data_IF_597034101063
#
_entry.id   IF_597034101063
#
_cell.length_a   1.000
_cell.length_b   1.000
_cell.length_c   1.000
_cell.angle_alpha   90.00
_cell.angle_beta   90.00
_cell.angle_gamma   90.00
#
_symmetry.space_group_name_H-M   'P 1'
#
loop_
_entity.id
_entity.type
_entity.pdbx_description
1 polymer ?
#
# COMPACT_ATOMS: atom_id res chain seq x y z
N UNK A 1 7.49 7.25 26.15
CA UNK A 1 6.19 7.80 24.39
C UNK A 1 7.04 7.43 23.24
N UNK A 2 6.64 6.22 22.54
CA UNK A 2 7.14 7.34 21.12
C UNK A 2 6.19 8.24 20.42
N UNK A 3 6.59 8.55 19.74
CA UNK A 3 6.06 9.97 19.02
C UNK A 3 4.73 9.56 18.41
N UNK A 4 3.69 10.69 18.73
CA UNK A 4 2.53 9.90 18.00
C UNK A 4 2.51 10.55 16.71
N UNK A 5 2.28 9.55 15.22
CA UNK A 5 2.26 10.77 14.62
C UNK A 5 0.45 10.84 13.98
N UNK A 6 -0.14 12.11 13.51
CA UNK A 6 -1.55 12.21 13.81
C UNK A 6 -1.62 12.41 12.08
N UNK A 7 -2.24 11.66 11.26
CA UNK A 7 -2.77 12.06 9.98
C UNK A 7 -4.21 12.06 9.70
N UNK A 8 -4.60 13.12 10.01
CA UNK A 8 -6.31 13.39 9.46
C UNK A 8 -6.65 14.82 8.39
N UNK A 9 -7.08 14.43 7.51
CA UNK A 9 -7.55 15.10 6.52
C UNK A 9 -8.95 14.45 5.88
N UNK A 10 -9.71 14.96 4.70
CA UNK A 10 -10.62 14.37 3.75
C UNK A 10 -9.79 13.70 3.08
N UNK A 11 -8.40 12.71 3.28
CA UNK A 11 -8.11 11.64 2.73
C UNK A 11 -8.84 9.94 2.71
N UNK A 12 -9.06 9.62 1.52
CA UNK A 12 -9.27 7.94 1.80
C UNK A 12 -8.42 7.48 2.14
N UNK A 13 -7.58 7.32 3.03
CA UNK A 13 -6.38 6.62 3.54
C UNK A 13 -6.34 5.24 3.35
N UNK A 14 -7.80 4.44 3.27
CA UNK A 14 -7.58 2.91 2.76
C UNK A 14 -7.53 3.04 0.99
N UNK A 15 -7.88 4.25 0.28
CA UNK A 15 -7.27 4.01 -1.46
C UNK A 15 -5.71 4.74 -1.37
N UNK A 16 -5.32 4.82 -0.22
CA UNK A 16 -3.73 5.49 -0.20
C UNK A 16 -3.20 4.27 -0.01
N UNK A 17 -3.13 3.74 1.48
CA UNK A 17 -2.36 2.65 2.37
C UNK A 17 -3.33 1.29 1.73
N UNK A 18 -1.89 0.52 0.88
CA UNK A 18 -2.21 -0.73 0.77
C UNK A 18 -2.15 -1.70 1.97
N UNK A 19 -1.46 -1.41 3.19
CA UNK A 19 -1.90 -1.89 4.08
C UNK A 19 -3.09 -1.88 5.22
N UNK A 20 -3.69 -0.65 5.48
CA UNK A 20 -5.00 -0.32 5.56
C UNK A 20 -5.93 -0.80 5.16
N UNK A 21 -5.79 -1.04 3.68
CA UNK A 21 -6.94 -1.47 2.81
C UNK A 21 -6.89 -3.22 2.86
N UNK A 22 -6.00 -3.35 2.72
CA UNK A 22 -5.60 -5.17 2.90
C UNK A 22 -6.29 -5.95 3.94
N UNK A 23 -5.67 -4.77 5.41
CA UNK A 23 -6.47 -5.12 6.49
C UNK A 23 -8.34 -4.69 6.85
N UNK A 24 -8.55 -3.77 6.08
CA UNK A 24 -9.74 -3.64 6.04
C UNK A 24 -10.55 -4.85 5.45
N UNK A 25 -10.05 -4.99 4.33
CA UNK A 25 -10.72 -5.63 3.31
C UNK A 25 -10.83 -7.30 3.96
N UNK A 26 -9.49 -7.78 4.47
CA UNK A 26 -9.29 -9.25 5.46
C UNK A 26 -10.39 -9.06 7.14
N UNK A 27 -10.34 -7.76 7.39
CA UNK A 27 -11.70 -7.87 8.66
C UNK A 27 -12.66 -8.25 7.97
N UNK A 28 -12.97 -7.25 6.86
CA UNK A 28 -14.36 -7.39 6.34
C UNK A 28 -14.98 -8.88 5.76
N UNK A 29 -13.69 -9.42 4.55
CA UNK A 29 -13.92 -11.00 4.48
C UNK A 29 -14.70 -11.82 6.02
N UNK A 30 -13.47 -11.62 6.64
CA UNK A 30 -13.75 -12.04 7.90
C UNK A 30 -14.94 -12.16 8.76
N UNK A 31 -15.90 -11.14 8.51
CA UNK A 31 -17.22 -10.56 9.45
C UNK A 31 -17.79 -11.35 8.41
N UNK A 32 -17.92 -11.36 6.75
CA UNK A 32 -18.98 -11.35 6.00
C UNK A 32 -19.07 -12.90 5.70
N UNK A 33 -18.03 -13.50 5.93
CA UNK A 33 -18.24 -15.12 5.23
C UNK A 33 -17.97 -16.51 6.70
N UNK A 34 -18.08 -15.35 7.63
CA UNK A 34 -17.89 -16.24 8.87
C UNK A 34 -16.45 -16.70 9.52
N UNK A 35 -15.81 -16.02 9.17
CA UNK A 35 -14.05 -16.08 9.32
C UNK A 35 -13.01 -16.19 8.15
N UNK A 36 -12.00 -16.27 8.61
CA UNK A 36 -10.85 -16.72 7.09
C UNK A 36 -10.07 -18.52 7.90
N UNK A 37 -10.43 -19.27 7.22
CA UNK A 37 -10.18 -20.68 7.46
C UNK A 37 -8.03 -20.38 7.59
N UNK A 38 -8.05 -20.99 8.53
CA UNK A 38 -6.40 -21.55 8.66
C UNK A 38 -5.90 -23.11 7.89
N UNK A 39 -4.96 -23.40 7.56
CA UNK A 39 -4.57 -24.18 7.33
C UNK A 39 -3.73 -25.28 8.78
N UNK A 40 -3.65 -26.58 8.91
CA UNK A 40 -2.95 -26.87 9.57
C UNK A 40 -1.55 -26.17 10.21
N UNK A 41 -0.45 -25.94 9.51
CA UNK A 41 0.31 -24.79 9.97
C UNK A 41 -0.23 -23.70 10.01
N UNK A 42 -1.19 -22.68 10.29
CA UNK A 42 -1.89 -22.16 10.51
C UNK A 42 -1.67 -21.17 9.71
N UNK A 43 -1.54 -21.40 8.39
CA UNK A 43 -1.78 -20.35 6.99
C UNK A 43 -2.67 -20.53 6.57
N UNK A 44 -3.36 -18.79 6.17
CA UNK A 44 -4.36 -18.38 5.24
C UNK A 44 -4.71 -19.61 4.44
N UNK A 45 -5.79 -20.25 4.15
CA UNK A 45 -6.62 -20.99 3.41
C UNK A 45 -6.63 -20.58 1.67
N UNK A 46 -6.45 -21.38 1.00
CA UNK A 46 -6.66 -20.80 -0.55
C UNK A 46 -7.79 -19.87 -0.70
N UNK A 47 -9.20 -20.31 -0.21
CA UNK A 47 -10.41 -19.73 -0.69
C UNK A 47 -9.72 -18.52 -0.49
N UNK A 48 -9.12 -18.01 0.74
CA UNK A 48 -8.99 -16.76 1.21
C UNK A 48 -7.74 -15.79 0.19
N UNK A 49 -7.20 -16.27 0.16
CA UNK A 49 -5.31 -16.23 -0.62
C UNK A 49 -5.80 -16.17 -2.41
N UNK A 50 -6.65 -16.92 -2.93
CA UNK A 50 -7.50 -16.93 -4.53
C UNK A 50 -7.77 -15.08 -4.13
N UNK A 51 -8.83 -15.05 -3.43
CA UNK A 51 -9.55 -14.10 -3.12
C UNK A 51 -8.86 -12.80 -2.83
N UNK A 52 -7.90 -12.70 -2.13
CA UNK A 52 -7.22 -11.77 -2.09
C UNK A 52 -6.19 -10.89 -2.94
N UNK A 53 -5.78 -12.19 -4.04
CA UNK A 53 -5.18 -11.76 -4.86
C UNK A 53 -5.44 -10.89 -6.01
N UNK A 54 -7.10 -11.12 -6.00
CA UNK A 54 -7.92 -10.45 -7.06
C UNK A 54 -8.00 -8.66 -5.80
N UNK A 55 -8.71 -9.25 -4.83
CA UNK A 55 -9.13 -7.57 -3.93
C UNK A 55 -7.78 -6.65 -3.51
N UNK A 56 -6.87 -7.44 -3.11
CA UNK A 56 -5.69 -6.49 -2.43
C UNK A 56 -5.23 -5.22 -2.93
N UNK A 57 -4.82 -5.56 -4.34
CA UNK A 57 -4.89 -4.35 -5.46
C UNK A 57 -3.26 -3.80 -4.80
N UNK A 58 -2.49 -4.81 -4.22
CA UNK A 58 -0.83 -4.40 -3.75
C UNK A 58 -0.34 -4.18 -4.95
N UNK A 59 0.79 -3.10 -4.91
CA UNK A 59 1.80 -2.99 -5.82
C UNK A 59 2.63 -3.99 -5.83
N UNK A 60 2.84 -4.31 -7.08
CA UNK A 60 3.83 -5.26 -7.39
C UNK A 60 3.54 -6.63 -6.93
N UNK A 61 2.30 -6.96 -6.67
CA UNK A 61 1.33 -8.13 -6.23
C UNK A 61 0.48 -8.05 -6.79
N UNK A 62 -0.13 -7.63 -8.03
CA UNK A 62 -1.32 -7.86 -9.02
C UNK A 62 -1.75 -9.49 -8.91
N UNK A 63 -2.78 -9.56 -9.35
CA UNK A 63 -3.37 -11.01 -9.76
C UNK A 63 -2.38 -11.60 -10.63
N UNK A 64 -2.06 -10.49 -11.98
CA UNK A 64 -1.51 -10.88 -13.33
C UNK A 64 -0.06 -11.44 -12.28
N UNK A 65 0.75 -10.38 -11.83
CA UNK A 65 1.75 -10.56 -11.57
C UNK A 65 1.90 -11.71 -10.65
N UNK A 66 0.74 -12.70 -9.66
CA UNK A 66 1.12 -13.52 -8.85
C UNK A 66 0.60 -14.37 -9.98
N UNK A 67 -0.54 -14.77 -10.70
CA UNK A 67 -1.00 -15.80 -11.22
C UNK A 67 0.43 -16.08 -12.68
N UNK A 68 0.80 -15.01 -13.15
CA UNK A 68 2.55 -15.33 -14.14
C UNK A 68 3.50 -16.53 -13.66
N UNK A 69 3.26 -16.56 -12.01
CA UNK A 69 4.27 -17.01 -11.52
C UNK A 69 4.06 -18.60 -11.15
N UNK A 70 2.80 -18.34 -10.57
CA UNK A 70 1.89 -19.65 -9.96
C UNK A 70 0.98 -20.09 -10.59
N UNK A 71 0.31 -21.27 -10.64
CA UNK A 71 -1.24 -21.54 -11.21
C UNK A 71 -1.95 -21.22 -9.77
N UNK A 72 -1.06 -22.07 -9.04
CA UNK A 72 -2.11 -21.98 -7.36
C UNK A 72 -1.50 -21.56 -6.64
N UNK A 73 -2.15 -20.75 -5.66
CA UNK A 73 -1.52 -19.77 -4.83
C UNK A 73 -1.85 -19.92 -3.47
N UNK A 74 -0.80 -20.11 -2.83
CA UNK A 74 -0.83 -19.82 -0.94
C UNK A 74 0.02 -19.04 -0.86
N UNK A 75 -0.60 -18.98 0.68
CA UNK A 75 -0.04 -17.85 1.58
C UNK A 75 1.06 -17.11 1.80
N UNK A 76 1.90 -18.04 1.45
CA UNK A 76 3.81 -17.66 0.84
C UNK A 76 4.04 -17.51 -0.15
N UNK A 77 2.69 -17.36 -1.44
CA UNK A 77 3.19 -16.76 -2.78
C UNK A 77 2.53 -15.44 -2.53
N UNK A 78 2.05 -14.77 -1.58
CA UNK A 78 1.64 -13.39 -1.37
C UNK A 78 2.18 -13.00 -0.37
N UNK A 79 3.15 -12.41 -0.23
CA UNK A 79 4.20 -11.33 0.88
C UNK A 79 3.50 -10.84 1.44
N UNK A 80 2.73 -9.72 0.97
CA UNK A 80 1.58 -8.79 1.88
C UNK A 80 0.22 -9.25 2.01
N UNK A 81 0.21 -10.54 2.29
CA UNK A 81 -0.63 -11.52 3.06
C UNK A 81 -0.26 -11.29 4.35
N UNK A 82 1.11 -11.95 4.72
CA UNK A 82 1.95 -11.74 5.97
C UNK A 82 1.71 -10.66 7.04
N UNK A 83 1.90 -9.47 6.43
CA UNK A 83 1.81 -7.98 7.39
C UNK A 83 0.60 -7.87 7.51
N UNK A 84 0.13 -8.02 6.46
CA UNK A 84 -1.98 -7.76 6.96
C UNK A 84 -2.03 -8.88 8.07
N UNK A 85 -1.67 -10.10 7.86
CA UNK A 85 -2.38 -10.86 8.98
C UNK A 85 -1.84 -10.76 10.40
N UNK A 86 -0.61 -10.36 10.49
CA UNK A 86 0.16 -10.06 11.68
C UNK A 86 -0.25 -8.94 12.03
N UNK A 87 -0.58 -7.76 11.63
CA UNK A 87 -0.89 -6.46 12.03
C UNK A 87 -2.62 -6.17 12.26
N UNK A 88 -2.89 -7.22 11.67
CA UNK A 88 -4.65 -7.52 12.35
C UNK A 88 -4.82 -8.14 13.43
N UNK A 89 -3.84 -9.23 13.52
CA UNK A 89 -3.80 -10.19 14.84
C UNK A 89 -2.84 -9.34 15.96
N UNK A 90 -1.87 -8.24 15.84
CA UNK A 90 -1.75 -7.99 16.57
C UNK A 90 -2.06 -6.44 17.28
N UNK A 91 -2.79 -5.95 16.73
CA UNK A 91 -4.40 -5.20 16.56
C UNK A 91 -5.23 -5.76 17.41
N UNK A 92 -5.12 -6.80 17.34
CA UNK A 92 -6.75 -7.44 17.84
C UNK A 92 -7.94 -7.27 16.97
N UNK A 93 -7.75 -7.38 15.79
CA UNK A 93 -8.72 -6.89 14.95
C UNK A 93 -9.35 -8.30 14.72
N UNK A 94 -8.61 -9.30 14.57
CA UNK A 94 -8.92 -10.77 14.20
C UNK A 94 -8.40 -11.25 15.70
N UNK A 95 -8.88 -12.38 15.70
CA UNK A 95 -8.71 -13.43 16.60
C UNK A 95 -8.79 -14.72 16.13
N UNK A 96 -7.59 -15.38 16.35
CA UNK A 96 -7.69 -17.34 16.43
C UNK A 96 -9.09 -17.91 17.11
N UNK A 97 -9.65 -18.65 16.28
CA UNK A 97 -10.59 -19.76 17.36
C UNK A 97 -10.72 -20.96 16.44
N UNK A 98 -10.00 -21.70 17.12
CA UNK A 98 -9.31 -23.34 16.03
C UNK A 98 -8.66 -22.73 14.91
N UNK A 99 -9.31 -23.12 13.59
CA UNK A 99 -8.45 -23.18 12.53
C UNK A 99 -9.30 -22.28 11.65
N UNK A 100 -9.57 -20.99 12.30
CA UNK A 100 -10.30 -20.22 11.57
C UNK A 100 -9.99 -18.66 12.50
N UNK A 101 -9.82 -17.52 11.88
CA UNK A 101 -9.38 -15.91 11.96
C UNK A 101 -11.08 -15.00 11.65
N UNK A 102 -11.45 -15.38 13.28
CA UNK A 102 -13.01 -14.23 13.16
C UNK A 102 -12.45 -12.73 13.60
N UNK A 103 -13.33 -11.88 13.16
CA UNK A 103 -13.67 -10.37 13.36
C UNK A 103 -13.49 -10.96 15.52
N UNK A 104 -12.93 -9.64 15.99
CA UNK A 104 -13.20 -9.16 17.26
C UNK A 104 -14.18 -8.11 17.38
N UNK A 105 -14.71 -7.53 18.10
CA UNK A 105 -15.57 -6.54 18.62
C UNK A 105 -14.63 -5.11 17.98
N UNK A 106 -13.05 -5.43 18.13
CA UNK A 106 -12.93 -3.93 17.92
C UNK A 106 -12.38 -4.01 16.54
N UNK A 107 -11.89 -5.30 15.89
CA UNK A 107 -12.40 -5.54 14.00
C UNK A 107 -13.31 -4.73 13.79
N UNK A 108 -14.37 -5.16 14.54
CA UNK A 108 -15.83 -4.52 13.64
C UNK A 108 -16.16 -2.93 13.59
N UNK A 109 -15.91 -2.00 15.17
CA UNK A 109 -15.25 -0.77 15.19
C UNK A 109 -14.06 -0.23 13.92
N UNK A 110 -13.18 -1.13 13.78
CA UNK A 110 -12.30 -1.10 12.53
C UNK A 110 -13.15 -0.46 10.97
N UNK A 111 -14.05 -1.73 10.54
CA UNK A 111 -14.80 -2.01 9.63
C UNK A 111 -15.57 -0.51 9.73
N UNK A 112 -16.26 0.13 11.02
CA UNK A 112 -16.88 1.43 10.70
C UNK A 112 -16.12 2.46 10.42
N UNK A 113 -15.22 2.47 11.89
CA UNK A 113 -14.18 3.66 11.19
C UNK A 113 -12.47 3.52 10.93
N UNK A 114 -12.32 2.78 9.84
CA UNK A 114 -10.53 2.72 9.45
C UNK A 114 -10.07 3.82 9.51
N UNK A 115 -9.93 4.76 9.27
CA UNK A 115 -9.08 6.09 9.30
C UNK A 115 -8.78 6.22 10.97
N UNK A 116 -9.59 6.27 12.25
CA UNK A 116 -9.71 6.27 13.10
C UNK A 116 -8.45 5.68 13.53
N UNK A 117 -7.87 4.44 13.12
CA UNK A 117 -7.14 3.24 13.33
C UNK A 117 -6.05 3.34 12.78
N UNK A 118 -5.61 4.55 11.51
CA UNK A 118 -4.58 4.69 10.72
C UNK A 118 -3.07 5.04 11.51
N UNK A 119 -3.54 6.09 12.64
CA UNK A 119 -2.17 6.27 13.58
C UNK A 119 -1.57 5.39 14.44
N UNK A 120 -2.25 4.27 14.82
CA UNK A 120 -2.18 3.34 15.54
C UNK A 120 -1.74 2.53 14.65
N UNK A 121 -1.86 2.44 13.68
CA UNK A 121 -1.56 1.27 12.32
C UNK A 121 -0.29 1.14 12.14
N UNK A 122 0.03 2.87 11.29
CA UNK A 122 1.34 3.17 11.36
C UNK A 122 2.56 3.32 12.30
N UNK A 123 2.10 3.58 13.60
CA UNK A 123 2.85 3.37 14.60
C UNK A 123 3.44 2.06 14.74
N UNK A 124 2.84 1.53 14.83
CA UNK A 124 2.73 -0.13 15.67
C UNK A 124 3.98 -1.04 14.20
N UNK A 125 3.15 -0.59 12.83
CA UNK A 125 3.51 -0.61 11.77
C UNK A 125 5.38 -0.25 11.43
N UNK A 126 5.51 1.03 11.50
CA UNK A 126 6.98 1.55 11.69
C UNK A 126 7.97 1.15 13.30
N UNK A 127 7.39 0.82 14.11
CA UNK A 127 8.19 1.01 14.89
C UNK A 127 7.84 -0.92 15.51
N UNK A 128 7.01 -1.60 15.66
CA UNK A 128 7.38 -2.71 16.13
C UNK A 128 7.02 -3.55 15.12
N UNK A 129 6.57 -3.63 14.34
CA UNK A 129 6.72 -4.74 12.95
C UNK A 129 7.48 -5.22 12.34
N UNK A 130 8.07 -6.30 12.71
CA UNK A 130 9.52 -7.07 12.10
C UNK A 130 9.30 -8.01 11.31
N UNK A 131 9.46 -7.77 10.11
CA UNK A 131 9.42 -8.74 8.87
C UNK A 131 9.52 -10.10 8.55
N UNK A 132 9.21 -11.20 8.18
CA UNK A 132 10.27 -12.29 8.19
C UNK A 132 11.22 -12.58 7.59
N UNK A 133 11.70 -11.53 6.78
CA UNK A 133 13.18 -10.93 6.65
C UNK A 133 14.02 -10.43 7.02
N UNK A 134 13.75 -9.69 8.49
CA UNK A 134 14.15 -8.84 9.27
C UNK A 134 14.36 -9.14 10.69
N UNK A 135 15.97 -8.58 11.08
CA UNK A 135 15.65 -9.04 12.10
C UNK A 135 15.24 -7.90 13.36
N UNK A 136 14.83 -7.98 14.63
CA UNK A 136 14.35 -7.62 15.30
C UNK A 136 15.56 -6.25 15.69
N UNK A 137 16.79 -6.85 15.75
CA UNK A 137 17.67 -5.79 16.29
C UNK A 137 17.83 -4.64 15.15
N UNK A 138 17.61 -4.57 13.74
CA UNK A 138 17.66 -4.14 12.98
C UNK A 138 16.47 -2.88 12.56
N UNK A 139 14.73 -3.25 13.37
CA UNK A 139 13.56 -2.45 13.37
C UNK A 139 14.41 -1.80 14.75
N UNK A 140 14.63 -1.66 15.48
CA UNK A 140 14.76 -1.05 16.77
C UNK A 140 16.02 -0.20 16.29
N UNK A 141 17.25 -0.61 15.69
CA UNK A 141 18.11 0.27 15.22
C UNK A 141 17.64 1.51 14.54
N UNK A 142 16.41 1.15 13.34
CA UNK A 142 15.66 1.74 12.68
C UNK A 142 15.16 2.59 13.30
N UNK A 143 14.56 2.86 14.40
CA UNK A 143 13.28 3.80 15.06
C UNK A 143 14.22 5.03 15.44
N UNK A 144 15.12 5.47 15.54
CA UNK A 144 15.98 6.42 16.02
C UNK A 144 16.31 7.55 14.90
N UNK A 145 16.06 6.80 13.48
CA UNK A 145 15.86 7.56 12.25
C UNK A 145 14.98 7.61 11.55
N UNK A 146 13.95 7.12 11.86
CA UNK A 146 12.49 7.57 11.32
C UNK A 146 12.38 8.85 10.73
N UNK A 147 12.41 9.87 12.20
CA UNK A 147 12.28 11.13 12.35
C UNK A 147 13.27 11.69 11.04
N UNK A 148 14.44 11.18 10.74
CA UNK A 148 14.98 11.75 9.46
C UNK A 148 14.58 11.63 8.54
N UNK A 149 14.31 10.25 8.01
CA UNK A 149 13.73 9.57 7.09
C UNK A 149 12.54 10.61 6.64
N UNK A 150 11.14 10.46 7.49
CA UNK A 150 10.61 11.36 7.22
C UNK A 150 10.78 12.98 6.76
N UNK A 151 11.57 13.71 7.54
CA UNK A 151 12.25 14.92 6.95
C UNK A 151 12.90 14.97 5.65
N UNK A 152 13.73 14.21 5.56
CA UNK A 152 14.03 13.70 4.01
C UNK A 152 13.48 13.33 2.85
N UNK A 153 12.13 12.99 2.98
CA UNK A 153 11.37 12.14 1.88
C UNK A 153 10.47 13.27 1.87
N UNK A 154 10.16 14.37 2.76
CA UNK A 154 9.02 15.75 2.73
C UNK A 154 9.88 16.35 1.49
N UNK A 155 11.20 16.30 1.58
CA UNK A 155 11.71 17.63 0.34
C UNK A 155 12.02 16.70 -0.54
N UNK A 156 12.69 15.19 -0.65
CA UNK A 156 13.56 14.69 -1.45
C UNK A 156 12.15 14.14 -2.73
N UNK A 157 10.77 13.34 -2.08
CA UNK A 157 10.32 12.87 -2.84
C UNK A 157 9.15 13.67 -3.50
N UNK A 158 9.01 15.01 -3.47
CA UNK A 158 8.22 15.93 -3.89
C UNK A 158 9.05 15.80 -5.83
N UNK A 159 10.20 15.29 -6.09
CA UNK A 159 10.15 15.57 -7.77
C UNK A 159 10.36 14.05 -8.21
N UNK A 160 10.68 13.15 -7.09
CA UNK A 160 10.89 11.94 -7.17
C UNK A 160 12.23 11.15 -6.61
N UNK A 161 12.23 10.33 -5.65
CA UNK A 161 13.99 9.76 -5.79
C UNK A 161 14.01 8.15 -5.28
N UNK A 162 15.04 7.68 -5.64
CA UNK A 162 15.42 6.57 -5.81
C UNK A 162 16.16 5.82 -3.94
N UNK A 163 16.00 4.86 -3.58
CA UNK A 163 17.17 4.25 -2.43
C UNK A 163 18.48 4.61 -2.85
N UNK A 164 18.70 4.78 -3.75
CA UNK A 164 20.24 5.48 -4.06
C UNK A 164 20.57 6.64 -4.13
N UNK A 165 19.84 7.11 -4.31
CA UNK A 165 19.50 8.77 -4.03
C UNK A 165 20.04 8.95 -2.47
N UNK A 166 18.89 8.27 -2.08
CA UNK A 166 19.28 8.77 -0.02
C UNK A 166 20.63 8.14 -0.03
N UNK A 167 21.24 7.02 -0.09
CA UNK A 167 22.30 6.39 -0.04
C UNK A 167 23.36 7.46 -0.31
N UNK A 168 23.41 8.39 -1.56
CA UNK A 168 24.43 9.16 -2.08
C UNK A 168 24.03 10.24 -0.88
N UNK A 169 22.88 10.71 -0.50
CA UNK A 169 22.71 11.92 0.68
C UNK A 169 23.32 11.67 1.68
N UNK A 170 23.13 10.37 2.16
CA UNK A 170 23.67 9.93 3.92
C UNK A 170 24.82 9.36 4.06
N UNK A 171 25.36 8.83 2.71
CA UNK A 171 26.60 8.44 3.15
C UNK A 171 27.22 8.59 2.06
N UNK A 172 27.81 9.88 1.27
CA UNK A 172 28.52 10.48 0.02
C UNK A 172 30.01 9.64 -0.19
N UNK A 173 30.37 8.79 0.67
CA UNK A 173 31.81 8.35 0.65
C UNK A 173 31.59 7.17 0.03
N UNK A 174 30.25 6.49 0.46
CA UNK A 174 29.99 5.02 -0.27
C UNK A 174 29.01 4.74 -1.62
N UNK A 175 28.97 6.46 -1.96
CA UNK A 175 28.09 6.77 -3.40
C UNK A 175 28.73 5.76 -4.45
N UNK A 176 28.28 5.06 -4.84
CA UNK A 176 28.52 4.05 -6.23
C UNK A 176 29.15 5.07 -7.54
N UNK A 177 30.55 4.75 -8.33
CA UNK A 177 30.88 5.67 -9.00
C UNK A 177 29.56 5.18 -10.57
N UNK A 178 29.01 4.61 -10.72
CA UNK A 178 28.23 4.12 -11.70
C UNK A 178 27.02 3.13 -11.00
N UNK A 179 26.23 3.49 -11.65
CA UNK A 179 24.77 2.68 -11.23
C UNK A 179 25.07 1.42 -11.49
N UNK A 180 26.33 0.38 -12.59
CA UNK A 180 26.83 -0.74 -12.69
C UNK A 180 28.07 -1.13 -11.87
N UNK A 181 28.62 -0.34 -11.06
CA UNK A 181 29.71 0.02 -10.39
C UNK A 181 29.54 0.09 -8.86
N UNK A 182 28.49 -0.26 -8.22
CA UNK A 182 28.40 -0.81 -6.85
C UNK A 182 29.35 -1.34 -5.71
N UNK A 183 29.95 -0.87 -5.02
CA UNK A 183 29.91 -1.71 -3.49
C UNK A 183 28.96 -2.17 -3.10
N UNK A 184 29.65 -3.46 -2.36
CA UNK A 184 28.82 -4.79 -1.50
C UNK A 184 28.31 -3.46 -0.68
N UNK A 185 28.77 -2.43 0.17
CA UNK A 185 28.13 -1.79 0.89
C UNK A 185 27.32 -1.08 1.00
N UNK A 186 27.85 -0.26 -0.62
CA UNK A 186 26.48 0.46 -0.97
C UNK A 186 25.12 -0.08 -1.31
N UNK A 187 25.05 -1.33 -1.47
CA UNK A 187 24.00 -2.50 -2.24
C UNK A 187 23.31 -2.99 -1.36
N UNK A 188 24.01 -3.66 -0.43
CA UNK A 188 23.67 -3.33 1.07
C UNK A 188 22.76 -2.08 1.97
N UNK A 189 22.86 -1.60 1.93
CA UNK A 189 22.61 0.12 2.15
C UNK A 189 21.08 0.51 1.05
N UNK A 190 21.43 0.00 0.25
CA UNK A 190 20.16 0.61 -0.70
C UNK A 190 19.05 -0.50 -0.13
N UNK A 191 19.89 -1.53 -0.14
CA UNK A 191 18.42 -2.72 -0.03
C UNK A 191 17.58 -2.62 1.72
N UNK A 192 18.75 -1.93 2.44
CA UNK A 192 18.02 -1.84 3.65
C UNK A 192 16.79 -1.07 3.75
N UNK A 193 17.34 0.48 2.99
CA UNK A 193 17.13 1.36 2.40
C UNK A 193 15.07 0.98 1.85
N UNK A 194 15.31 0.42 0.71
CA UNK A 194 14.54 -0.06 0.05
C UNK A 194 13.19 -0.56 0.68
N UNK A 195 13.90 -1.86 1.59
CA UNK A 195 12.41 -2.79 2.16
C UNK A 195 12.47 -2.44 3.68
N UNK A 196 13.48 -1.45 3.80
CA UNK A 196 13.18 -1.59 5.33
C UNK A 196 12.72 0.03 5.86
N UNK A 197 12.70 1.10 4.52
CA UNK A 197 12.10 2.02 4.79
C UNK A 197 11.34 2.22 3.64
N UNK A 198 11.54 2.50 2.02
CA UNK A 198 10.87 2.85 1.24
C UNK A 198 9.51 1.95 0.81
N UNK A 199 9.70 0.99 1.23
CA UNK A 199 8.67 0.02 0.93
C UNK A 199 7.54 -0.03 2.19
N UNK A 200 7.88 0.14 3.02
CA UNK A 200 7.42 0.48 4.60
C UNK A 200 6.27 1.57 4.55
N UNK A 201 6.49 3.13 3.74
CA UNK A 201 6.14 4.22 3.64
C UNK A 201 5.48 3.79 2.65
N UNK A 202 5.37 3.54 1.44
CA UNK A 202 4.80 2.79 0.45
C UNK A 202 3.22 1.91 0.97
N UNK A 203 3.43 0.77 1.74
CA UNK A 203 2.50 0.46 2.27
C UNK A 203 1.60 0.91 3.31
N UNK A 204 2.36 2.00 3.88
CA UNK A 204 1.66 2.97 4.49
C UNK A 204 0.69 4.07 3.44
N UNK A 205 0.98 4.05 2.41
CA UNK A 205 0.38 5.51 1.70
C UNK A 205 0.98 6.42 1.52
N UNK A 206 1.96 6.19 1.97
CA UNK A 206 2.99 7.72 2.45
C UNK A 206 3.82 8.24 1.42
N UNK A 207 4.50 7.26 0.67
CA UNK A 207 4.96 7.01 -0.36
C UNK A 207 4.32 6.53 -1.53
N UNK A 208 4.47 6.52 -2.79
CA UNK A 208 3.91 5.59 -4.07
C UNK A 208 5.87 5.37 -4.71
N UNK A 209 5.75 4.42 -5.65
CA UNK A 209 6.65 3.98 -6.74
C UNK A 209 5.85 3.95 -7.90
N UNK A 210 6.92 4.87 -8.73
CA UNK A 210 6.06 5.03 -10.35
C UNK A 210 7.43 3.94 -10.76
N UNK A 211 6.28 2.80 -10.80
CA UNK A 211 6.90 2.07 -12.10
C UNK A 211 6.43 1.37 -13.57
N UNK A 212 6.23 2.56 -13.89
CA UNK A 212 5.92 2.61 -15.27
C UNK A 212 6.80 2.04 -16.45
N UNK A 213 6.86 1.35 -17.07
CA UNK A 213 7.47 0.06 -18.17
C UNK A 213 8.92 -0.17 -17.36
N UNK A 214 8.63 -0.63 -15.93
CA UNK A 214 9.55 -1.31 -15.42
C UNK A 214 9.45 -2.90 -15.20
N UNK A 215 10.62 -3.58 -15.65
CA UNK A 215 10.58 -4.61 -14.91
C UNK A 215 10.23 -4.93 -13.21
N UNK A 216 9.98 -6.16 -12.61
CA UNK A 216 10.33 -6.68 -11.52
C UNK A 216 11.14 -6.29 -10.85
N UNK A 217 12.74 -6.40 -11.65
CA UNK A 217 13.77 -6.40 -10.67
C UNK A 217 14.32 -4.84 -10.74
N UNK A 218 13.64 -3.75 -11.49
CA UNK A 218 14.21 -2.57 -11.64
C UNK A 218 13.61 -1.99 -10.40
N UNK A 219 13.97 -0.60 -9.64
CA UNK A 219 13.67 -0.12 -8.94
C UNK A 219 12.42 1.59 -9.59
N UNK A 220 11.44 1.82 -9.29
CA UNK A 220 10.97 3.01 -9.62
C UNK A 220 11.11 4.11 -8.84
N UNK A 221 11.36 5.26 -9.31
CA UNK A 221 11.35 6.74 -8.39
C UNK A 221 10.19 6.62 -7.39
N UNK A 222 10.58 6.94 -6.50
CA UNK A 222 9.82 6.87 -5.33
C UNK A 222 9.28 8.75 -4.86
N UNK A 223 7.94 8.89 -4.88
CA UNK A 223 6.97 10.11 -4.66
C UNK A 223 6.24 10.16 -3.38
N UNK A 224 5.98 11.42 -2.86
CA UNK A 224 5.42 11.86 -1.80
C UNK A 224 3.87 11.45 -2.35
N UNK A 225 2.89 10.96 -1.50
CA UNK A 225 1.21 10.90 -1.90
C UNK A 225 0.87 11.80 -0.86
N UNK A 226 -0.80 12.26 -1.07
CA UNK A 226 -1.51 13.55 -0.01
C UNK A 226 -0.90 13.41 1.17
N UNK A 227 -1.16 11.91 1.59
CA UNK A 227 -0.82 11.62 3.07
C UNK A 227 -0.08 12.20 3.81
N UNK A 228 0.95 12.16 3.14
CA UNK A 228 2.36 12.63 3.51
C UNK A 228 2.20 14.66 3.57
N UNK A 229 1.53 14.65 3.20
CA UNK A 229 1.12 16.09 3.47
C UNK A 229 0.62 16.42 4.65
N UNK A 230 -0.50 15.66 5.58
CA UNK A 230 -1.08 15.71 6.82
C UNK A 230 0.74 15.44 7.36
N UNK A 231 1.15 14.58 7.38
CA UNK A 231 2.69 14.21 8.16
C UNK A 231 3.08 15.06 8.20
N UNK A 232 3.44 15.87 6.93
CA UNK A 232 4.39 17.00 6.49
C UNK A 232 3.80 18.08 8.29
N UNK A 233 2.80 18.89 7.70
CA UNK A 233 1.81 19.80 8.26
C UNK A 233 2.12 19.59 10.03
N UNK A 234 2.09 18.73 10.64
CA UNK A 234 2.81 18.18 12.00
C UNK A 234 4.15 18.39 12.16
N UNK A 235 5.05 17.74 11.09
CA UNK A 235 6.05 17.98 11.03
C UNK A 235 6.81 19.48 10.74
N UNK A 236 6.09 20.67 9.94
CA UNK A 236 6.69 22.02 10.29
C UNK A 236 6.16 22.35 11.21
N UNK A 237 4.44 22.02 11.69
CA UNK A 237 4.14 22.61 13.10
C UNK A 237 4.97 22.68 14.67
N UNK A 238 5.75 21.29 14.58
CA UNK A 238 6.73 21.24 15.31
C UNK A 238 8.33 21.69 15.42
N UNK A 239 8.29 22.06 14.12
CA UNK A 239 9.51 22.73 13.67
C UNK A 239 9.48 23.89 13.76
N UNK A 240 8.33 24.35 13.07
CA UNK A 240 8.78 26.42 12.97
C UNK A 240 7.33 26.90 13.12
N UNK A 241 6.70 26.24 14.06
CA UNK A 241 5.49 26.52 14.76
C UNK A 241 4.10 26.79 13.88
N UNK A 242 4.26 26.63 12.89
CA UNK A 242 3.38 26.97 11.77
C UNK A 242 2.90 25.90 10.73
N UNK A 243 1.74 25.61 10.77
CA UNK A 243 0.92 24.35 10.43
C UNK A 243 0.38 24.52 8.49
N UNK A 244 0.58 23.38 7.46
CA UNK A 244 -0.24 24.25 6.56
C UNK A 244 -1.64 24.95 5.93
N UNK A 245 -2.57 24.14 7.40
CA UNK A 245 -3.77 24.80 7.57
C UNK A 245 -3.55 26.15 8.37
N UNK A 246 -2.74 26.67 8.41
CA UNK A 246 -2.52 28.17 9.12
C UNK A 246 -2.35 28.90 7.30
N UNK A 247 -1.47 28.21 6.23
CA UNK A 247 -0.82 28.86 5.14
C UNK A 247 -1.33 28.70 4.04
N UNK A 248 -2.88 27.95 3.79
CA UNK A 248 -3.51 27.39 2.79
C UNK A 248 -5.07 27.72 3.27
N UNK A 249 -6.09 27.95 2.82
CA UNK A 249 -7.50 28.36 2.93
C UNK A 249 -7.95 26.97 2.87
N UNK A 250 -8.69 26.53 3.48
CA UNK A 250 -9.58 25.09 3.60
C UNK A 250 -9.93 24.26 2.05
N UNK A 251 -10.41 25.72 1.01
CA UNK A 251 -10.21 25.37 -0.20
C UNK A 251 -9.59 24.89 -0.69
N UNK A 252 -8.14 25.50 -0.71
CA UNK A 252 -6.59 25.25 -1.50
C UNK A 252 -5.95 23.87 -0.69
N UNK A 253 -6.38 23.35 0.15
CA UNK A 253 -5.95 22.27 1.18
C UNK A 253 -6.89 21.36 0.60
N UNK A 254 -7.95 21.28 0.30
CA UNK A 254 -8.72 20.11 -0.09
C UNK A 254 -8.71 19.72 -1.71
N UNK A 255 -8.37 21.62 -2.15
CA UNK A 255 -7.76 21.20 -3.85
C UNK A 255 -5.91 20.64 -3.87
N UNK A 256 -5.52 20.58 -3.18
CA UNK A 256 -4.34 20.21 -3.11
C UNK A 256 -4.21 18.78 -2.56
N UNK A 257 -5.05 18.14 -1.76
CA UNK A 257 -5.02 16.62 -1.61
C UNK A 257 -5.77 16.26 -2.77
N UNK A 258 -6.78 16.55 -3.47
CA UNK A 258 -7.34 16.36 -4.71
C UNK A 258 -6.60 15.99 -5.68
N UNK A 259 -6.15 16.59 -6.27
CA UNK A 259 -5.13 16.80 -7.19
C UNK A 259 -4.11 15.55 -6.80
N UNK A 260 -3.62 15.32 -5.87
CA UNK A 260 -2.75 14.74 -5.50
C UNK A 260 -3.06 12.96 -5.47
N UNK A 261 -4.23 13.07 -4.89
CA UNK A 261 -5.03 11.63 -4.99
C UNK A 261 -5.33 11.46 -6.35
N UNK A 262 -5.54 12.33 -7.40
CA UNK A 262 -6.03 11.87 -9.12
C UNK A 262 -4.83 11.44 -9.53
N UNK A 263 -4.04 12.23 -9.12
CA UNK A 263 -2.15 12.14 -9.81
C UNK A 263 -1.72 10.43 -9.29
N UNK A 264 -2.29 10.20 -8.14
CA UNK A 264 -1.58 8.94 -7.54
C UNK A 264 -2.62 7.91 -8.26
N UNK A 265 -3.84 7.96 -8.03
CA UNK A 265 -4.81 7.05 -8.86
C UNK A 265 -4.95 6.88 -10.21
N UNK A 266 -4.62 7.81 -11.33
CA UNK A 266 -4.37 7.68 -12.37
C UNK A 266 -2.62 6.90 -12.91
N UNK A 267 -1.82 7.11 -11.50
CA UNK A 267 -0.53 6.26 -12.07
C UNK A 267 -1.00 5.05 -11.61
N UNK A 268 -1.59 4.27 -11.08
CA UNK A 268 -2.00 2.82 -10.43
C UNK A 268 -3.14 2.27 -11.69
N UNK A 269 -4.11 2.59 -12.20
CA UNK A 269 -5.31 2.56 -13.00
C UNK A 269 -4.58 2.65 -14.97
N UNK A 270 -4.15 2.81 -14.96
CA UNK A 270 -3.35 3.35 -16.52
C UNK A 270 -4.11 4.23 -17.16
N UNK A 271 -4.99 4.97 -16.49
CA UNK A 271 -6.00 6.28 -16.60
C UNK A 271 -7.40 5.85 -16.47
N UNK A 272 -7.70 4.48 -16.12
CA UNK A 272 -9.28 4.09 -15.66
C UNK A 272 -9.71 4.06 -14.15
N UNK A 273 -11.03 4.33 -14.41
CA UNK A 273 -11.48 5.03 -13.43
C UNK A 273 -12.98 4.23 -12.71
N UNK A 274 -13.22 3.62 -11.46
CA UNK A 274 -14.48 2.92 -11.64
C UNK A 274 -15.85 3.98 -11.01
N UNK A 275 -16.77 3.12 -11.34
CA UNK A 275 -17.60 4.40 -11.73
C UNK A 275 -18.27 4.53 -10.11
N UNK A 276 -18.12 3.26 -9.29
CA UNK A 276 -18.02 3.88 -7.56
C UNK A 276 -17.06 4.80 -7.12
N UNK A 277 -16.47 5.26 -7.58
CA UNK A 277 -15.11 6.03 -7.77
C UNK A 277 -16.00 7.44 -8.07
N UNK A 278 -16.09 7.51 -8.80
CA UNK A 278 -16.82 8.48 -9.30
C UNK A 278 -18.12 9.52 -8.46
N UNK A 279 -19.04 8.16 -7.92
CA UNK A 279 -20.17 8.38 -7.26
C UNK A 279 -19.73 9.09 -5.52
N UNK A 280 -18.40 8.58 -5.43
CA UNK A 280 -18.30 9.25 -3.54
C UNK A 280 -17.22 10.10 -4.07
N UNK A 281 -16.49 10.64 -5.48
CA UNK A 281 -15.70 12.10 -5.51
C UNK A 281 -16.80 13.11 -5.51
N UNK A 282 -17.75 13.35 -6.42
CA UNK A 282 -18.63 14.11 -6.92
C UNK A 282 -18.19 14.58 -8.06
N UNK A 283 -16.82 14.50 -8.98
CA UNK A 283 -16.50 14.84 -9.91
C UNK A 283 -16.69 14.66 -11.08
N UNK A 284 -17.41 14.78 -11.67
CA UNK A 284 -18.22 14.85 -13.25
C UNK A 284 -17.32 14.97 -14.44
N UNK A 285 -15.80 15.31 -14.21
CA UNK A 285 -15.04 15.53 -15.42
C UNK A 285 -14.50 14.12 -15.62
N UNK A 286 -14.49 12.78 -15.04
CA UNK A 286 -14.16 12.06 -15.67
C UNK A 286 -15.43 10.92 -15.76
N UNK A 287 -16.64 11.71 -16.30
CA UNK A 287 -17.54 10.58 -16.66
C UNK A 287 -17.50 9.71 -17.91
N UNK A 288 -17.09 10.65 -18.61
CA UNK A 288 -16.37 10.13 -19.88
C UNK A 288 -15.29 8.81 -20.26
N UNK A 289 -15.20 8.50 -19.16
CA UNK A 289 -14.01 7.38 -19.14
C UNK A 289 -14.26 6.46 -18.32
N UNK A 290 -15.93 6.16 -17.55
CA UNK A 290 -16.30 5.13 -16.82
C UNK A 290 -16.43 4.13 -17.53
N UNK A 291 -16.42 2.61 -17.06
CA UNK A 291 -16.24 1.81 -17.98
C UNK A 291 -17.86 1.29 -17.22
N UNK A 292 -18.66 1.34 -18.22
CA UNK A 292 -20.07 1.03 -17.44
C UNK A 292 -20.65 -0.65 -18.15
N UNK A 293 -20.55 -1.60 -17.07
CA UNK A 293 -20.88 -2.91 -17.77
C UNK A 293 -22.30 -3.01 -18.73
N UNK A 294 -22.78 -1.90 -18.77
CA UNK A 294 -23.57 -2.05 -19.64
C UNK A 294 -23.52 -1.88 -21.06
N UNK A 295 -22.09 -1.00 -21.30
CA UNK A 295 -21.82 -0.16 -22.69
C UNK A 295 -21.01 -1.00 -23.27
N UNK A 296 -20.42 -2.32 -23.21
CA UNK A 296 -19.55 -2.86 -24.45
C UNK A 296 -19.82 -3.34 -25.79
N UNK A 297 -19.10 -2.90 -25.98
CA UNK A 297 -19.08 -2.85 -27.80
C UNK A 297 -19.24 -4.60 -28.22
N UNK A 298 -20.03 -5.09 -29.14
CA UNK A 298 -20.71 -6.67 -29.36
C UNK A 298 -19.51 -7.48 -29.86
N UNK A 299 -18.46 -7.21 -29.75
CA UNK A 299 -17.21 -8.04 -29.63
C UNK A 299 -16.17 -8.21 -28.53
N UNK A 300 -16.99 -8.06 -28.00
CA UNK A 300 -16.73 -8.34 -26.40
C UNK A 300 -17.67 -9.09 -25.31
N UNK A 301 -18.52 -9.63 -26.40
CA UNK A 301 -19.84 -10.51 -25.43
C UNK A 301 -19.22 -11.94 -26.54
N UNK A 302 -18.77 -12.62 -24.92
CA UNK A 302 -18.27 -13.94 -25.79
C UNK A 302 -19.57 -14.73 -25.67
N UNK A 303 -19.98 -15.29 -26.23
CA UNK A 303 -21.47 -16.14 -26.59
C UNK A 303 -21.06 -17.46 -26.08
N UNK A 304 -21.69 -17.78 -24.65
CA UNK A 304 -21.40 -19.37 -24.24
C UNK A 304 -22.61 -20.34 -25.15
N UNK A 305 -22.21 -20.35 -26.16
CA UNK A 305 -22.40 -21.92 -26.84
C UNK A 305 -21.52 -23.22 -27.26
N UNK A 306 -21.32 -23.94 -26.37
CA UNK A 306 -20.57 -25.23 -26.85
C UNK A 306 -20.85 -25.70 -28.23
N UNK A 307 -19.76 -26.40 -29.25
CA UNK A 307 -20.19 -27.26 -30.07
C UNK A 307 -19.67 -28.29 -30.01
N UNK A 308 -20.64 -29.22 -30.19
CA UNK A 308 -20.47 -30.84 -30.21
C UNK A 308 -19.71 -31.65 -31.33
N UNK A 309 -19.23 -32.32 -30.46
CA UNK A 309 -18.02 -33.56 -31.52
C UNK A 309 -19.34 -33.75 -32.85
N UNK A 310 -18.18 -34.28 -34.09
CA UNK A 310 -18.39 -35.57 -35.02
C UNK A 310 -18.51 -34.66 -36.61
N UNK A 311 -17.89 -35.56 -37.10
CA UNK A 311 -17.97 -36.07 -38.86
C UNK A 311 -17.33 -34.74 -39.82
N UNK A 312 -16.00 -35.38 -40.77
CA UNK A 312 -16.02 -36.50 -41.25
C UNK A 312 -15.74 -36.43 -42.67
N UNK A 313 -13.92 -35.98 -42.99
CA UNK A 313 -14.03 -36.29 -44.50
C UNK A 313 -12.18 -36.51 -44.46
#
# INVERSE_FOLDING_TARGET
>A
MLPEIKLQGDVDVAALSPLLRGMLLSVGYADGEGGIGLTATGAMNRKFVHWAAVHFLWPGFTAEDLYSMHKVLNESDIPPLWVVRDMTRHLKLLRRKKNVLLPTRRGREFLVNPQAFFDLVATDYLYSYVHATERGSEVQARLRWWRMFLNLFNIKAREGCTPLDVVKILYPDMAPVSDTEMTVEAWDLKFDLQYGVFRRLCRLGLLYEAREGLTLLQDGSFHKTPLYLDAGSELWGNAFGVRYNQLLSPTEMSSAVRYFQQRHLLAHQQGMVDADYVSRSGDSTYCRLAVNRKNLPQHFQLDSAAPNLIHGS
#
